data_IF_188090417006
#
_entry.id   IF_188090417006
#
_cell.length_a   1.000
_cell.length_b   1.000
_cell.length_c   1.000
_cell.angle_alpha   90.00
_cell.angle_beta   90.00
_cell.angle_gamma   90.00
#
_symmetry.space_group_name_H-M   'P 1'
#
loop_
_entity.id
_entity.type
_entity.pdbx_description
1 polymer ?
#
# COMPACT_ATOMS: atom_id res chain seq x y z
N UNK A 1 40.53 12.36 -16.62
CA UNK A 1 38.88 12.97 -17.07
C UNK A 1 37.86 11.77 -16.40
N UNK A 2 37.84 11.81 -15.55
CA UNK A 2 36.66 10.51 -14.49
C UNK A 2 35.54 10.29 -15.10
N UNK A 3 35.09 9.60 -15.60
CA UNK A 3 33.36 8.64 -15.62
C UNK A 3 33.74 8.23 -14.43
N UNK A 4 33.17 8.51 -13.70
CA UNK A 4 32.95 8.07 -11.91
C UNK A 4 31.14 8.06 -11.90
N UNK A 5 30.68 6.93 -11.50
CA UNK A 5 29.03 6.60 -11.38
C UNK A 5 28.56 7.57 -11.22
N UNK A 6 26.87 7.04 -11.00
CA UNK A 6 26.26 6.56 -9.99
C UNK A 6 24.45 6.79 -10.55
N UNK A 7 23.82 5.47 -10.52
CA UNK A 7 22.92 5.22 -10.95
C UNK A 7 21.93 5.32 -9.65
N UNK A 8 21.19 6.95 -9.56
CA UNK A 8 19.96 7.11 -8.73
C UNK A 8 19.16 7.74 -9.67
N UNK A 9 17.82 7.55 -9.56
CA UNK A 9 16.63 8.35 -8.54
C UNK A 9 15.72 6.68 -8.54
N UNK A 10 15.49 5.74 -8.36
CA UNK A 10 14.59 5.21 -7.70
C UNK A 10 14.48 5.79 -6.33
N UNK A 11 13.25 6.18 -6.42
CA UNK A 11 12.63 6.56 -5.12
C UNK A 11 12.81 8.31 -4.97
N UNK A 12 12.36 9.32 -5.47
CA UNK A 12 12.03 10.74 -5.78
C UNK A 12 10.84 10.87 -5.15
N UNK A 13 10.23 10.27 -3.61
CA UNK A 13 9.08 10.67 -3.15
C UNK A 13 8.63 12.52 -3.41
N UNK A 14 8.33 13.01 -4.11
CA UNK A 14 7.80 13.79 -4.19
C UNK A 14 6.60 14.22 -3.23
N UNK A 15 6.96 15.24 -2.10
CA UNK A 15 5.96 15.23 -1.56
C UNK A 15 4.59 15.84 -2.19
N UNK A 16 4.02 14.88 -1.75
CA UNK A 16 2.55 15.18 -3.22
C UNK A 16 2.01 16.74 -2.59
N UNK A 17 1.55 17.44 -3.43
CA UNK A 17 0.51 18.44 -2.81
C UNK A 17 -0.73 17.87 -2.20
N UNK A 18 -1.15 18.46 -1.42
CA UNK A 18 -2.44 18.47 -0.91
C UNK A 18 -3.62 18.45 -1.91
N UNK A 19 -3.41 16.93 -3.01
CA UNK A 19 -4.01 16.34 -3.84
C UNK A 19 -5.05 15.75 -3.17
N UNK A 20 -6.45 16.09 -3.43
CA UNK A 20 -7.86 15.36 -2.64
C UNK A 20 -7.32 13.53 -3.96
N UNK A 21 -7.35 13.17 -2.49
CA UNK A 21 -6.96 11.32 -3.07
C UNK A 21 -8.17 11.45 -3.94
N UNK A 22 -7.81 10.61 -5.10
CA UNK A 22 -8.44 9.81 -5.75
C UNK A 22 -9.41 8.80 -5.34
N UNK A 23 -10.36 8.60 -5.73
CA UNK A 23 -11.59 7.86 -5.51
C UNK A 23 -10.97 6.53 -4.84
N UNK A 24 -10.34 5.83 -5.61
CA UNK A 24 -9.64 4.60 -5.56
C UNK A 24 -8.35 4.42 -4.52
N UNK A 25 -7.77 5.73 -4.27
CA UNK A 25 -6.61 5.80 -2.66
C UNK A 25 -7.27 6.12 -1.90
N UNK A 26 -8.52 6.88 -1.85
CA UNK A 26 -9.58 6.75 -0.56
C UNK A 26 -9.82 5.56 0.02
N UNK A 27 -10.64 4.86 -1.01
CA UNK A 27 -10.57 3.25 -0.59
C UNK A 27 -10.17 2.21 -0.26
N UNK A 28 -8.55 2.51 -0.53
CA UNK A 28 -7.09 1.59 -0.40
C UNK A 28 -6.86 2.52 0.87
N UNK A 29 -6.61 3.36 1.09
CA UNK A 29 -6.54 4.08 2.75
C UNK A 29 -7.80 3.78 3.73
N UNK A 30 -8.41 3.54 3.68
CA UNK A 30 -10.16 2.86 4.67
C UNK A 30 -9.55 1.50 4.72
N UNK A 31 -9.65 0.87 3.23
CA UNK A 31 -9.34 -0.85 2.89
C UNK A 31 -8.10 -0.96 4.50
N UNK A 32 -6.59 -0.07 4.20
CA UNK A 32 -5.81 -0.11 5.15
C UNK A 32 -6.03 -0.33 5.99
N UNK A 33 -6.60 0.87 6.16
CA UNK A 33 -7.01 1.33 8.14
C UNK A 33 -7.52 0.17 8.56
N UNK A 34 -8.87 -0.45 8.02
CA UNK A 34 -9.94 -1.70 9.04
C UNK A 34 -8.77 -2.02 9.02
N UNK A 35 -7.95 -2.83 8.31
CA UNK A 35 -6.75 -4.04 7.88
C UNK A 35 -5.70 -4.27 9.14
N UNK A 36 -5.96 -2.93 9.63
CA UNK A 36 -4.49 -1.74 10.78
C UNK A 36 -5.14 -2.09 12.10
N UNK A 37 -6.38 -1.94 11.97
CA UNK A 37 -7.56 -2.34 13.27
C UNK A 37 -7.61 -3.66 13.81
N UNK A 38 -7.65 -4.14 12.77
CA UNK A 38 -8.09 -5.89 13.14
C UNK A 38 -6.50 -6.63 13.62
N UNK A 39 -5.57 -6.07 12.85
CA UNK A 39 -4.07 -6.66 13.55
C UNK A 39 -3.97 -5.89 15.24
N UNK A 40 -4.16 -4.84 15.16
CA UNK A 40 -4.11 -4.26 16.26
C UNK A 40 -5.25 -4.97 17.38
N UNK A 41 -6.06 -5.30 17.10
CA UNK A 41 -7.45 -5.92 18.51
C UNK A 41 -7.60 -7.14 18.09
N UNK A 42 -7.08 -8.27 17.26
CA UNK A 42 -7.20 -9.90 17.16
C UNK A 42 -5.87 -10.38 17.97
N UNK A 43 -5.93 -11.33 18.45
CA UNK A 43 -4.85 -11.50 18.99
C UNK A 43 -3.94 -12.42 17.29
N UNK A 44 -4.67 -13.24 17.03
CA UNK A 44 -4.64 -14.62 15.37
C UNK A 44 -5.36 -14.02 14.37
N UNK A 45 -4.96 -12.86 13.81
CA UNK A 45 -5.93 -12.57 12.42
C UNK A 45 -5.33 -13.29 11.40
N UNK A 46 -6.58 -14.12 10.58
CA UNK A 46 -6.01 -14.57 9.97
C UNK A 46 -7.14 -14.04 8.34
N UNK A 47 -6.05 -14.08 6.70
CA UNK A 47 -6.87 -13.67 5.44
C UNK A 47 -7.36 -14.77 4.91
N UNK A 48 -9.02 -15.21 4.53
CA UNK A 48 -9.24 -16.15 4.60
C UNK A 48 -9.00 -15.44 2.42
N UNK A 49 -8.33 -16.49 1.96
CA UNK A 49 -8.17 -16.63 0.76
C UNK A 49 -9.05 -17.65 -0.13
N UNK A 50 -9.68 -16.78 -1.24
CA UNK A 50 -10.45 -18.16 -2.29
C UNK A 50 -10.15 -18.05 -3.60
N UNK A 51 -9.28 -17.59 -3.95
CA UNK A 51 -8.47 -17.56 -5.36
C UNK A 51 -9.29 -16.77 -5.88
N UNK A 52 -10.10 -15.88 -5.50
CA UNK A 52 -10.59 -15.10 -6.63
C UNK A 52 -10.44 -13.25 -6.55
N UNK A 53 -10.83 -12.59 -7.61
CA UNK A 53 -10.12 -11.37 -7.29
C UNK A 53 -10.46 -10.85 -6.40
N UNK A 54 -11.00 -10.72 -5.47
CA UNK A 54 -11.29 -10.05 -4.25
C UNK A 54 -10.55 -10.13 -3.39
N UNK A 55 -10.33 -11.35 -3.06
CA UNK A 55 -9.13 -11.81 -2.24
C UNK A 55 -7.97 -11.51 -3.00
N UNK A 56 -7.67 -11.37 -4.03
CA UNK A 56 -6.51 -11.03 -4.81
C UNK A 56 -6.28 -9.52 -4.17
N UNK A 57 -6.87 -8.64 -4.11
CA UNK A 57 -7.25 -7.28 -4.11
C UNK A 57 -6.97 -7.51 -2.06
N UNK A 58 -7.67 -8.07 -1.74
CA UNK A 58 -7.30 -7.75 -0.22
C UNK A 58 -5.72 -8.23 -0.08
N UNK A 59 -5.58 -9.43 -0.64
CA UNK A 59 -3.81 -9.67 -0.16
C UNK A 59 -2.84 -8.69 -0.63
N UNK A 60 -3.47 -7.84 -2.04
CA UNK A 60 -1.98 -6.56 -2.06
C UNK A 60 -2.67 -5.22 -1.22
N UNK A 61 -3.78 -5.06 -0.19
CA UNK A 61 -3.96 -4.34 0.87
C UNK A 61 -3.18 -4.91 1.99
N UNK A 62 -2.88 -6.18 1.83
CA UNK A 62 -2.59 -6.82 3.37
C UNK A 62 -0.59 -6.58 3.80
#
# INVERSE_FOLDING_TARGET
MDARAAPARFFERTALPSDTLTHLQRLEAESIHILREVVAECENPVMLYSIGKDSAVMLHLA
#
